data_IF_163228552516
#
_entry.id   IF_163228552516
#
_cell.length_a   1.000
_cell.length_b   1.000
_cell.length_c   1.000
_cell.angle_alpha   90.00
_cell.angle_beta   90.00
_cell.angle_gamma   90.00
#
_symmetry.space_group_name_H-M   'P 1'
#
loop_
_entity.id
_entity.type
_entity.pdbx_description
1 polymer ?
#
# COMPACT_ATOMS: atom_id res chain seq x y z
N UNK A 1 -16.82 -7.97 -13.00
CA UNK A 1 -15.49 -8.10 -14.37
C UNK A 1 -16.31 -7.90 -15.65
N UNK A 2 -15.19 -7.28 -16.11
CA UNK A 2 -15.42 -6.94 -17.68
C UNK A 2 -14.19 -7.20 -18.79
N UNK A 3 -14.61 -7.52 -19.68
CA UNK A 3 -13.70 -7.47 -21.37
C UNK A 3 -13.36 -6.32 -21.90
N UNK A 4 -12.14 -5.98 -21.96
CA UNK A 4 -11.31 -4.49 -22.89
C UNK A 4 -11.36 -5.37 -24.27
N UNK A 5 -11.76 -4.22 -25.26
CA UNK A 5 -11.19 -4.61 -26.56
C UNK A 5 -11.63 -3.30 -26.75
N UNK A 6 -10.65 -3.34 -27.95
CA UNK A 6 -10.43 -2.05 -29.21
C UNK A 6 -11.34 -2.18 -30.03
N UNK A 7 -11.57 -0.58 -30.81
CA UNK A 7 -12.69 -0.71 -32.20
C UNK A 7 -12.80 -1.87 -32.91
N UNK A 8 -11.28 -2.55 -32.99
CA UNK A 8 -11.58 -3.38 -33.89
C UNK A 8 -11.85 -4.98 -33.57
N UNK A 9 -11.85 -4.77 -32.08
CA UNK A 9 -12.33 -6.15 -31.30
C UNK A 9 -11.26 -6.96 -31.31
N UNK A 10 -9.70 -7.03 -31.20
CA UNK A 10 -8.90 -6.84 -30.71
C UNK A 10 -9.17 -7.58 -28.91
N UNK A 11 -8.71 -8.17 -27.76
CA UNK A 11 -8.71 -8.36 -26.80
C UNK A 11 -7.78 -7.58 -26.41
N UNK A 12 -7.84 -6.95 -25.00
CA UNK A 12 -7.12 -5.79 -24.08
C UNK A 12 -6.67 -6.24 -23.23
N UNK A 13 -7.69 -6.97 -22.60
CA UNK A 13 -7.46 -7.49 -20.95
C UNK A 13 -8.73 -7.39 -20.57
N UNK A 14 -8.76 -7.37 -19.09
CA UNK A 14 -10.03 -7.50 -18.18
C UNK A 14 -9.50 -6.52 -17.04
N UNK A 15 -11.43 -5.90 -17.13
CA UNK A 15 -11.47 -4.87 -15.84
C UNK A 15 -12.21 -5.46 -14.93
N UNK A 16 -11.56 -5.46 -13.07
CA UNK A 16 -12.50 -5.93 -12.29
C UNK A 16 -12.87 -4.66 -11.39
N UNK A 17 -14.27 -4.77 -10.44
CA UNK A 17 -14.02 -3.92 -9.20
C UNK A 17 -12.88 -3.24 -8.51
N UNK A 18 -12.10 -4.39 -8.39
CA UNK A 18 -11.20 -3.64 -7.22
C UNK A 18 -9.98 -2.85 -8.06
N UNK A 19 -9.88 -3.13 -9.58
CA UNK A 19 -9.46 -2.12 -10.34
C UNK A 19 -9.91 -0.61 -9.93
N UNK A 20 -11.13 -0.18 -10.55
CA UNK A 20 -11.56 0.55 -9.66
C UNK A 20 -11.14 1.28 -8.66
N UNK A 21 -11.86 0.30 -7.69
CA UNK A 21 -11.52 1.15 -5.95
C UNK A 21 -9.72 0.90 -6.15
N UNK A 22 -9.25 0.35 -6.32
CA UNK A 22 -7.93 0.37 -6.45
C UNK A 22 -7.11 2.20 -6.83
N UNK A 23 -7.61 2.93 -7.79
CA UNK A 23 -7.56 3.29 -8.71
C UNK A 23 -7.70 5.12 -7.62
N UNK A 24 -8.97 4.40 -6.52
CA UNK A 24 -8.99 5.70 -5.85
C UNK A 24 -8.36 5.87 -4.66
N UNK A 25 -8.44 4.57 -4.11
CA UNK A 25 -7.75 4.36 -2.60
C UNK A 25 -6.31 4.21 -2.91
N UNK A 26 -5.87 3.86 -3.70
CA UNK A 26 -4.47 3.67 -3.99
C UNK A 26 -3.89 2.28 -4.08
N UNK A 27 -2.59 2.17 -4.13
CA UNK A 27 -2.24 0.43 -4.29
C UNK A 27 -2.25 0.65 -3.02
N UNK A 28 -2.89 -0.70 -2.53
CA UNK A 28 -2.65 -1.83 -1.83
C UNK A 28 -1.39 -2.24 -1.61
N UNK A 29 -0.53 -1.61 -1.12
CA UNK A 29 1.01 -2.08 -0.71
C UNK A 29 1.04 -3.36 -0.02
N UNK A 30 1.97 -4.40 -0.33
CA UNK A 30 2.43 -5.48 0.62
C UNK A 30 2.75 -5.42 1.70
N UNK A 31 1.63 -5.44 2.51
CA UNK A 31 1.57 -4.99 4.31
C UNK A 31 2.97 -6.28 5.00
N UNK A 32 2.89 -7.04 4.09
CA UNK A 32 4.14 -7.86 4.40
C UNK A 32 5.67 -7.75 4.57
N UNK A 33 6.14 -6.33 4.65
CA UNK A 33 7.38 -5.65 5.24
C UNK A 33 7.04 -5.85 6.63
N UNK A 34 7.61 -6.70 7.75
CA UNK A 34 7.79 -6.39 8.87
C UNK A 34 8.03 -4.92 8.71
N UNK A 35 7.23 -4.06 9.66
CA UNK A 35 7.64 -3.05 9.42
C UNK A 35 7.88 -2.81 10.69
N UNK A 36 8.83 -1.86 11.22
CA UNK A 36 9.35 -2.13 12.83
C UNK A 36 8.59 -1.04 13.52
N UNK A 37 8.22 -1.29 14.51
CA UNK A 37 7.37 -0.02 15.15
C UNK A 37 7.97 1.53 15.33
N UNK A 38 9.34 0.65 15.73
CA UNK A 38 10.19 2.10 15.59
C UNK A 38 11.67 2.15 14.80
N UNK A 39 12.39 3.14 14.07
CA UNK A 39 13.41 2.59 13.48
C UNK A 39 14.17 3.99 13.57
N UNK A 40 15.44 4.08 13.80
CA UNK A 40 16.35 4.92 13.51
C UNK A 40 17.31 5.20 12.65
N UNK A 41 16.86 6.34 11.77
CA UNK A 41 17.93 7.15 10.62
C UNK A 41 19.04 7.23 10.76
N UNK A 42 20.07 7.20 9.57
CA UNK A 42 21.07 7.83 10.00
C UNK A 42 21.33 9.21 9.80
N UNK A 43 20.42 9.70 9.74
CA UNK A 43 19.86 11.56 9.99
C UNK A 43 19.79 11.99 11.81
N UNK A 44 19.68 10.79 12.67
CA UNK A 44 19.28 11.29 13.95
C UNK A 44 18.12 11.18 14.32
N UNK A 45 17.49 10.85 13.52
CA UNK A 45 15.72 10.81 13.56
C UNK A 45 14.95 9.40 13.72
N UNK A 46 13.89 9.68 13.54
CA UNK A 46 13.29 7.91 14.71
C UNK A 46 12.01 8.22 13.41
N UNK A 47 11.86 6.73 12.51
CA UNK A 47 10.48 6.86 11.93
C UNK A 47 9.72 5.70 13.00
N UNK A 48 8.28 6.24 13.16
CA UNK A 48 7.67 5.73 14.07
C UNK A 48 6.50 5.05 13.62
N UNK A 49 5.84 3.87 13.55
CA UNK A 49 5.32 3.55 12.82
C UNK A 49 4.04 3.92 13.17
N UNK A 50 2.81 4.42 12.57
CA UNK A 50 1.32 4.61 13.21
C UNK A 50 0.51 4.20 13.90
N UNK A 51 0.90 2.88 14.12
CA UNK A 51 0.27 2.12 15.15
C UNK A 51 1.07 1.35 16.57
N UNK A 52 2.38 2.56 16.79
CA UNK A 52 3.00 2.02 17.98
C UNK A 52 2.46 2.48 19.19
N UNK A 53 2.21 1.76 19.71
CA UNK A 53 1.50 1.86 21.35
C UNK A 53 2.31 2.59 22.17
N UNK A 54 1.97 3.50 22.55
CA UNK A 54 2.17 4.77 23.52
C UNK A 54 3.81 4.88 24.69
N UNK A 55 3.07 3.43 25.28
CA UNK A 55 4.05 3.24 25.83
C UNK A 55 5.59 3.08 25.55
N UNK A 56 5.53 1.80 24.81
CA UNK A 56 6.25 1.42 23.65
C UNK A 56 7.22 2.24 22.98
N UNK A 57 6.56 3.53 22.90
CA UNK A 57 7.59 4.91 22.15
C UNK A 57 7.81 5.50 23.53
N UNK A 58 6.91 5.68 25.16
CA UNK A 58 8.20 6.04 25.97
C UNK A 58 9.49 5.70 26.24
N UNK A 59 9.50 3.92 26.32
CA UNK A 59 10.42 3.53 26.56
C UNK A 59 11.65 3.09 25.60
N UNK A 60 11.61 4.08 24.24
CA UNK A 60 12.56 3.86 23.12
C UNK A 60 13.55 4.86 23.31
#
# INVERSE_FOLDING_TARGET
>A
MVLVFDEYGHFEGVITSGDFLESIMGVFGDESADEQAIKRRDDETYLVSGWTPIDEFADS
#
